data_IF_094057111199
#
_entry.id   IF_094057111199
#
_cell.length_a   1.000
_cell.length_b   1.000
_cell.length_c   1.000
_cell.angle_alpha   90.00
_cell.angle_beta   90.00
_cell.angle_gamma   90.00
#
_symmetry.space_group_name_H-M   'P 1'
#
loop_
_entity.id
_entity.type
_entity.pdbx_description
1 polymer ?
#
# COMPACT_ATOMS: atom_id res chain seq x y z
N UNK A 1 -8.51 8.70 21.66
CA UNK A 1 -7.18 9.28 21.05
C UNK A 1 -7.83 9.20 19.76
N UNK A 2 -7.23 10.35 19.04
CA UNK A 2 -7.49 10.97 17.83
C UNK A 2 -6.17 11.37 17.04
N UNK A 3 -4.82 10.56 16.95
CA UNK A 3 -4.17 11.58 16.62
C UNK A 3 -3.46 10.89 15.34
N UNK A 4 -4.29 10.26 14.07
CA UNK A 4 -3.71 9.18 13.44
C UNK A 4 -3.17 8.16 13.37
N UNK A 5 -2.69 7.84 12.23
CA UNK A 5 -1.72 6.65 11.71
C UNK A 5 0.08 6.91 11.87
N UNK A 6 0.30 5.99 10.84
CA UNK A 6 1.88 6.15 10.64
C UNK A 6 2.42 6.74 9.64
N UNK A 7 1.39 6.61 8.57
CA UNK A 7 1.07 7.56 6.96
C UNK A 7 1.49 8.66 6.88
N UNK A 8 2.49 9.30 5.90
CA UNK A 8 2.54 10.78 6.18
C UNK A 8 2.67 11.49 7.44
N UNK A 9 3.71 11.19 8.14
CA UNK A 9 4.08 11.38 9.85
C UNK A 9 4.63 13.13 9.72
N UNK A 10 4.54 13.64 8.49
CA UNK A 10 5.30 14.86 7.90
C UNK A 10 3.50 16.46 8.26
N UNK A 11 2.48 14.91 7.98
CA UNK A 11 1.17 16.01 8.56
C UNK A 11 1.05 15.83 10.46
N UNK A 12 1.65 15.07 11.09
CA UNK A 12 1.38 14.82 12.33
C UNK A 12 1.13 13.62 12.69
N UNK A 13 0.84 12.52 11.33
CA UNK A 13 0.33 11.28 11.94
C UNK A 13 1.90 10.42 12.06
N UNK A 14 1.99 10.38 13.44
CA UNK A 14 3.78 9.96 13.65
C UNK A 14 3.80 8.58 14.59
N UNK A 15 2.10 8.33 14.61
CA UNK A 15 2.54 6.85 15.79
C UNK A 15 2.31 7.30 17.34
N UNK A 16 2.77 9.00 17.79
CA UNK A 16 2.79 9.53 18.99
C UNK A 16 1.56 8.13 20.22
N UNK A 17 0.33 8.34 19.02
CA UNK A 17 -0.98 7.78 19.69
C UNK A 17 -0.95 6.23 19.84
N UNK A 18 -0.64 5.24 19.51
CA UNK A 18 0.34 4.19 19.10
C UNK A 18 0.72 3.78 20.16
N UNK A 19 1.95 4.81 20.82
CA UNK A 19 3.13 4.75 21.89
C UNK A 19 2.61 4.43 23.26
N UNK A 20 1.54 6.00 23.77
CA UNK A 20 0.64 5.76 24.34
C UNK A 20 -0.58 4.48 24.83
N UNK A 21 -0.99 4.40 24.12
CA UNK A 21 -1.67 3.20 23.84
C UNK A 21 -0.77 1.72 24.47
N UNK A 22 0.09 1.68 23.98
CA UNK A 22 1.18 0.51 24.34
C UNK A 22 1.66 0.88 25.75
N UNK A 23 1.91 1.94 26.04
CA UNK A 23 2.37 2.14 27.26
C UNK A 23 1.27 2.09 28.63
N UNK A 24 0.00 2.29 28.07
CA UNK A 24 -1.14 1.88 28.97
C UNK A 24 -1.50 0.37 29.14
N UNK A 25 -1.15 -0.16 28.16
CA UNK A 25 -0.89 -2.14 28.54
C UNK A 25 -1.71 -2.23 27.06
N UNK A 26 -2.04 -1.74 26.23
CA UNK A 26 -2.64 -2.13 24.72
C UNK A 26 -1.93 -2.66 24.08
N UNK A 27 -2.90 -3.94 23.52
CA UNK A 27 -1.89 -4.63 22.19
C UNK A 27 -2.06 -3.94 21.51
N UNK A 28 -0.59 -3.57 20.52
CA UNK A 28 -0.59 -2.41 18.90
C UNK A 28 -0.27 -4.11 17.96
N UNK A 29 -1.05 -4.31 17.56
CA UNK A 29 -0.91 -4.92 16.17
C UNK A 29 0.31 -4.57 15.29
N UNK A 30 0.84 -5.52 14.57
CA UNK A 30 1.96 -5.06 13.51
C UNK A 30 1.39 -3.97 12.25
N UNK A 31 1.67 -2.84 12.72
CA UNK A 31 1.63 -2.03 11.49
C UNK A 31 1.73 -2.48 10.12
N UNK A 32 1.50 -2.03 9.57
CA UNK A 32 1.22 -2.42 7.43
C UNK A 32 1.14 -1.18 6.97
N UNK A 33 1.96 -0.88 5.69
CA UNK A 33 1.24 -0.05 4.41
C UNK A 33 0.09 -0.61 4.14
N UNK A 34 -0.90 0.58 3.57
CA UNK A 34 -2.28 0.00 2.84
C UNK A 34 -2.52 1.73 2.00
N UNK A 35 -3.40 1.00 0.80
CA UNK A 35 -2.98 2.08 0.19
C UNK A 35 -2.04 2.45 -0.34
N UNK A 36 -0.78 1.75 -1.12
CA UNK A 36 0.16 2.64 -1.25
C UNK A 36 1.15 1.62 -2.61
N UNK A 37 1.54 2.33 -3.34
CA UNK A 37 1.95 2.25 -4.83
C UNK A 37 2.42 0.54 -4.65
N UNK A 38 2.55 -0.34 -5.55
CA UNK A 38 2.94 -1.80 -5.78
C UNK A 38 4.44 -1.30 -6.55
N UNK A 39 6.14 -1.41 -5.80
CA UNK A 39 7.26 -1.83 -6.82
C UNK A 39 7.18 -3.04 -7.17
N UNK A 40 7.86 -2.83 -8.83
CA UNK A 40 8.03 -3.90 -9.75
C UNK A 40 9.15 -4.36 -9.54
N UNK A 41 9.81 -5.11 -9.51
CA UNK A 41 11.41 -5.42 -10.24
C UNK A 41 11.87 -5.58 -11.62
N UNK A 42 10.61 -5.85 -12.63
CA UNK A 42 11.14 -6.12 -13.65
C UNK A 42 11.56 -4.57 -14.26
N UNK A 43 11.78 -4.54 -15.54
CA UNK A 43 12.69 -3.31 -15.73
C UNK A 43 11.53 -2.95 -16.92
N UNK A 44 10.56 -3.45 -17.59
CA UNK A 44 9.64 -2.81 -18.35
C UNK A 44 8.84 -2.02 -17.55
N UNK A 45 8.72 -2.09 -16.56
CA UNK A 45 7.32 -0.97 -15.95
C UNK A 45 8.51 0.32 -16.29
N UNK A 46 9.90 0.51 -16.24
CA UNK A 46 10.28 1.71 -17.06
C UNK A 46 9.60 2.47 -18.22
N UNK A 47 9.64 1.24 -19.24
CA UNK A 47 9.30 1.24 -20.81
C UNK A 47 7.55 1.96 -20.66
N UNK A 48 7.20 1.23 -19.85
CA UNK A 48 5.64 1.76 -19.79
C UNK A 48 5.22 3.03 -18.82
N UNK A 49 5.97 3.71 -18.17
CA UNK A 49 5.77 4.86 -17.46
C UNK A 49 5.45 6.00 -17.73
N UNK A 50 4.11 6.57 -17.30
CA UNK A 50 3.08 6.94 -17.71
C UNK A 50 1.85 6.36 -18.26
N UNK A 51 2.08 5.31 -18.71
CA UNK A 51 0.72 4.73 -19.15
C UNK A 51 -0.23 4.39 -18.24
N UNK A 52 -1.63 5.16 -18.22
CA UNK A 52 -2.83 4.91 -17.75
C UNK A 52 -3.57 3.50 -18.20
N UNK A 53 -3.85 2.93 -17.58
CA UNK A 53 -4.99 1.57 -18.30
C UNK A 53 -6.17 2.16 -17.28
N UNK A 54 -7.42 1.83 -18.22
CA UNK A 54 -8.84 2.00 -17.65
C UNK A 54 -9.60 0.98 -17.98
N UNK A 55 -10.03 0.40 -16.80
CA UNK A 55 -11.34 -0.94 -16.87
C UNK A 55 -10.28 -2.07 -16.81
N UNK A 56 -9.12 -2.32 -16.16
CA UNK A 56 -8.42 -3.44 -16.42
C UNK A 56 -8.30 -3.68 -14.50
N UNK A 57 -8.44 -5.32 -14.42
CA UNK A 57 -8.37 -5.76 -13.35
C UNK A 57 -7.03 -6.29 -12.98
N UNK A 58 -6.94 -5.76 -11.83
CA UNK A 58 -5.76 -6.55 -10.97
C UNK A 58 -6.38 -7.53 -10.01
N UNK A 59 -4.70 -8.85 -9.89
CA UNK A 59 -5.04 -9.86 -9.50
C UNK A 59 -4.00 -10.29 -8.90
N UNK A 60 -4.16 -10.38 -7.50
CA UNK A 60 -3.00 -10.87 -6.69
C UNK A 60 -3.20 -12.78 -6.36
N UNK A 61 -2.00 -13.36 -6.37
CA UNK A 61 -2.60 -14.84 -6.48
C UNK A 61 -1.04 -15.04 -5.25
N UNK A 62 -1.20 -16.10 -4.99
CA UNK A 62 -0.26 -16.91 -4.03
C UNK A 62 0.87 -17.75 -4.87
N UNK A 63 1.72 -18.25 -4.23
CA UNK A 63 2.26 -19.36 -5.43
C UNK A 63 1.82 -20.64 -5.28
N UNK A 64 0.53 -20.73 -5.31
CA UNK A 64 -0.06 -21.76 -5.48
C UNK A 64 -1.47 -21.85 -6.13
N UNK A 65 -0.80 -20.25 -7.04
CA UNK A 65 -2.24 -19.99 -8.48
C UNK A 65 -3.73 -19.58 -7.86
N UNK A 66 -3.80 -19.78 -6.15
CA UNK A 66 -4.97 -19.43 -5.67
C UNK A 66 -4.91 -17.73 -5.81
N UNK A 67 -6.11 -17.64 -6.18
CA UNK A 67 -6.77 -16.09 -6.26
C UNK A 67 -6.97 -14.93 -4.45
N UNK A 68 -5.76 -14.37 -3.83
CA UNK A 68 -5.73 -13.77 -2.88
C UNK A 68 -6.48 -12.62 -2.90
N UNK A 69 -6.63 -11.88 -4.19
CA UNK A 69 -7.11 -10.14 -4.03
C UNK A 69 -7.47 -10.00 -5.66
N UNK A 70 -8.86 -9.47 -5.83
CA UNK A 70 -9.22 -8.87 -7.24
C UNK A 70 -9.53 -7.60 -6.81
N UNK A 71 -9.31 -6.57 -8.23
CA UNK A 71 -9.90 -5.06 -8.44
C UNK A 71 -9.82 -5.05 -9.54
N UNK A 72 -11.18 -4.13 -10.43
CA UNK A 72 -11.70 -3.42 -11.67
C UNK A 72 -11.43 -2.08 -11.16
N UNK A 73 -10.83 -1.47 -12.36
CA UNK A 73 -10.46 0.02 -12.10
C UNK A 73 -9.71 0.18 -12.74
N UNK A 74 -8.67 1.53 -12.25
CA UNK A 74 -7.51 2.12 -13.48
C UNK A 74 -6.55 1.65 -12.30
N UNK A 75 -5.19 2.03 -13.40
CA UNK A 75 -3.80 1.52 -12.91
C UNK A 75 -3.12 2.40 -13.44
N UNK A 76 -1.96 3.12 -13.08
CA UNK A 76 -0.61 3.62 -13.72
C UNK A 76 0.25 3.06 -13.63
N UNK A 77 1.20 3.03 -14.50
CA UNK A 77 2.59 2.74 -14.44
C UNK A 77 3.25 4.14 -14.52
N UNK A 78 4.43 3.67 -12.96
CA UNK A 78 5.29 4.90 -12.60
C UNK A 78 6.54 4.31 -12.70
N UNK A 79 7.38 5.00 -12.32
CA UNK A 79 9.12 4.82 -12.51
C UNK A 79 9.61 3.93 -11.70
N UNK A 80 8.56 3.32 -10.69
CA UNK A 80 9.29 1.88 -10.10
C UNK A 80 7.77 0.92 -9.67
N UNK A 81 6.76 1.52 -10.59
CA UNK A 81 5.68 0.03 -10.60
C UNK A 81 4.41 0.82 -10.89
N UNK A 82 3.16 0.07 -10.15
CA UNK A 82 2.13 0.32 -10.36
C UNK A 82 1.24 1.34 -9.20
N UNK A 83 0.30 2.12 -9.85
CA UNK A 83 -0.65 2.86 -8.54
C UNK A 83 -1.77 3.03 -8.87
#
# INVERSE_FOLDING_TARGET
>A
MCTGGVSYPQTGSDGEGLKLCKGIGHNIVKLKPSLVPVEIEEEFVKELQGLALKNVELVLRDSKNKILFKELGEMLFTHFGIS
#
